data_IF_325200673840
#
_entry.id   IF_325200673840
#
_cell.length_a   1.000
_cell.length_b   1.000
_cell.length_c   1.000
_cell.angle_alpha   90.00
_cell.angle_beta   90.00
_cell.angle_gamma   90.00
#
_symmetry.space_group_name_H-M   'P 1'
#
loop_
_entity.id
_entity.type
_entity.pdbx_description
1 polymer ?
#
# COMPACT_ATOMS: atom_id res chain seq x y z
N UNK A 1 -25.45 17.86 -23.35
CA UNK A 1 -24.41 16.48 -22.87
C UNK A 1 -25.11 16.74 -21.34
N UNK A 2 -25.99 15.79 -21.20
CA UNK A 2 -25.82 15.68 -19.33
C UNK A 2 -24.68 14.99 -18.79
N UNK A 3 -24.79 14.52 -17.47
CA UNK A 3 -23.71 14.88 -16.27
C UNK A 3 -23.18 13.06 -16.80
N UNK A 4 -24.41 12.32 -16.73
CA UNK A 4 -24.75 11.00 -17.28
C UNK A 4 -23.82 10.92 -18.64
N UNK A 5 -24.40 11.41 -19.88
CA UNK A 5 -23.79 11.19 -21.22
C UNK A 5 -22.50 11.26 -21.33
N UNK A 6 -22.12 12.41 -20.02
CA UNK A 6 -20.13 12.78 -20.32
C UNK A 6 -19.92 11.37 -19.57
N UNK A 7 -20.45 11.05 -18.02
CA UNK A 7 -19.74 9.90 -17.71
C UNK A 7 -19.90 8.87 -18.94
N UNK A 8 -20.65 8.15 -19.76
CA UNK A 8 -20.75 7.49 -20.66
C UNK A 8 -19.80 7.14 -21.66
N UNK A 9 -19.51 8.47 -21.95
CA UNK A 9 -18.76 8.89 -22.84
C UNK A 9 -17.40 8.59 -22.38
N UNK A 10 -16.91 9.23 -21.66
CA UNK A 10 -15.33 8.78 -20.92
C UNK A 10 -14.95 7.40 -20.58
N UNK A 11 -16.12 7.01 -20.18
CA UNK A 11 -16.20 5.56 -19.87
C UNK A 11 -16.06 4.53 -20.69
N UNK A 12 -16.53 4.77 -22.16
CA UNK A 12 -16.32 4.19 -23.54
C UNK A 12 -14.86 4.71 -23.89
N UNK A 13 -14.19 5.78 -23.80
CA UNK A 13 -12.98 5.95 -24.11
C UNK A 13 -12.04 5.49 -23.29
N UNK A 14 -12.01 5.02 -22.18
CA UNK A 14 -11.19 4.79 -21.16
C UNK A 14 -11.43 3.13 -21.56
N UNK A 15 -12.39 2.60 -21.87
CA UNK A 15 -12.06 0.97 -22.32
C UNK A 15 -11.10 0.83 -23.28
N UNK A 16 -11.58 1.52 -24.41
CA UNK A 16 -10.80 1.48 -25.55
C UNK A 16 -9.46 1.85 -25.42
N UNK A 17 -8.91 2.73 -24.31
CA UNK A 17 -7.94 2.77 -23.99
C UNK A 17 -7.41 1.89 -23.12
N UNK A 18 -7.85 1.00 -22.59
CA UNK A 18 -7.35 -0.19 -21.82
C UNK A 18 -7.23 -1.52 -22.48
N UNK A 19 -8.01 -1.60 -23.69
CA UNK A 19 -8.06 -2.36 -24.88
C UNK A 19 -7.20 -2.09 -25.88
N UNK A 20 -6.57 -1.33 -25.70
CA UNK A 20 -5.22 -0.43 -26.83
C UNK A 20 -3.67 -1.39 -26.36
N UNK A 21 -3.48 -1.21 -25.27
CA UNK A 21 -2.62 -1.91 -24.78
C UNK A 21 -1.47 -0.45 -24.63
N UNK A 22 -1.25 0.77 -25.19
CA UNK A 22 -0.86 1.83 -25.75
C UNK A 22 -0.48 2.50 -23.98
N UNK A 23 0.24 3.66 -24.06
CA UNK A 23 0.71 4.74 -22.72
C UNK A 23 -0.32 5.53 -23.09
N UNK A 24 -0.76 5.91 -21.71
CA UNK A 24 -1.62 7.10 -22.39
C UNK A 24 -1.30 8.21 -22.51
N UNK A 25 0.01 8.84 -23.18
CA UNK A 25 0.36 9.71 -23.97
C UNK A 25 0.04 9.39 -25.69
N UNK A 26 0.42 8.26 -25.74
CA UNK A 26 0.29 7.41 -27.17
C UNK A 26 -0.99 7.67 -27.72
N UNK A 27 -1.98 6.85 -26.83
CA UNK A 27 -3.56 7.06 -26.91
C UNK A 27 -4.22 8.48 -27.06
N UNK A 28 -3.43 9.57 -26.51
CA UNK A 28 -3.71 11.06 -26.28
C UNK A 28 -3.79 11.36 -27.89
N UNK A 29 -2.46 11.47 -28.19
CA UNK A 29 -1.87 11.69 -29.74
C UNK A 29 -2.23 11.03 -30.79
N UNK A 30 -3.11 9.58 -31.08
CA UNK A 30 -3.45 8.66 -31.83
C UNK A 30 -4.91 9.59 -31.93
N UNK A 31 -5.78 9.55 -30.73
CA UNK A 31 -7.26 10.04 -30.65
C UNK A 31 -7.50 11.40 -30.78
N UNK A 32 -6.37 12.23 -30.90
CA UNK A 32 -6.45 14.04 -30.60
C UNK A 32 -7.22 14.19 -29.43
N UNK A 33 -6.94 13.50 -28.55
CA UNK A 33 -7.51 13.75 -26.75
C UNK A 33 -6.66 14.55 -26.39
N UNK A 34 -7.32 15.92 -25.20
CA UNK A 34 -6.66 16.22 -24.80
C UNK A 34 -6.13 15.75 -23.20
N UNK A 35 -4.52 15.40 -23.09
CA UNK A 35 -4.18 14.43 -21.97
C UNK A 35 -4.62 14.90 -20.61
N UNK A 36 -4.79 16.28 -20.39
CA UNK A 36 -5.19 16.45 -18.95
C UNK A 36 -6.45 16.15 -18.77
N UNK A 37 -7.80 16.44 -19.47
CA UNK A 37 -8.96 15.94 -19.57
C UNK A 37 -8.61 14.36 -18.94
N UNK A 38 -7.93 13.52 -20.20
CA UNK A 38 -8.12 12.29 -20.08
C UNK A 38 -7.54 11.89 -18.49
N UNK A 39 -6.51 12.31 -18.26
CA UNK A 39 -5.89 11.90 -16.75
C UNK A 39 -6.71 12.25 -15.91
N UNK A 40 -7.55 12.95 -16.10
CA UNK A 40 -8.86 13.40 -15.02
C UNK A 40 -9.76 12.43 -14.77
N UNK A 41 -10.19 12.19 -16.32
CA UNK A 41 -11.77 11.24 -16.28
C UNK A 41 -11.42 9.46 -15.79
N UNK A 42 -9.58 9.82 -16.48
CA UNK A 42 -9.07 7.71 -15.76
C UNK A 42 -9.31 8.06 -14.48
N UNK A 43 -8.75 8.88 -13.23
CA UNK A 43 -8.61 9.04 -11.61
C UNK A 43 -10.26 9.46 -11.87
N UNK A 44 -11.08 10.15 -12.31
CA UNK A 44 -12.25 9.52 -11.02
C UNK A 44 -13.28 8.80 -11.87
N UNK A 45 -13.10 8.41 -12.53
CA UNK A 45 -13.74 6.63 -13.17
C UNK A 45 -13.16 5.62 -12.42
N UNK A 46 -11.56 5.81 -11.84
CA UNK A 46 -11.17 4.73 -11.05
C UNK A 46 -11.22 4.86 -9.56
N UNK A 47 -11.60 6.19 -8.94
CA UNK A 47 -12.03 6.16 -8.12
C UNK A 47 -13.95 6.29 -7.55
N UNK A 48 -14.28 6.30 -8.72
CA UNK A 48 -15.22 5.81 -8.58
C UNK A 48 -15.82 4.51 -8.29
N UNK A 49 -15.45 3.50 -9.36
CA UNK A 49 -15.27 2.24 -9.19
C UNK A 49 -14.41 2.11 -7.76
N UNK A 50 -13.41 2.46 -7.36
CA UNK A 50 -12.73 2.09 -5.65
C UNK A 50 -13.89 2.93 -4.96
N UNK A 51 -15.11 3.72 -4.87
CA UNK A 51 -15.47 4.44 -3.96
C UNK A 51 -17.01 3.47 -3.65
N UNK A 52 -16.95 2.19 -4.86
CA UNK A 52 -17.88 1.31 -4.10
C UNK A 52 -17.02 0.26 -3.27
N UNK A 53 -15.70 0.24 -3.29
CA UNK A 53 -14.53 -0.41 -2.08
C UNK A 53 -13.67 0.39 -1.41
N UNK A 54 -14.42 1.90 -1.09
CA UNK A 54 -13.39 2.32 -0.05
C UNK A 54 -14.44 2.01 1.45
N UNK A 55 -14.17 0.52 1.84
CA UNK A 55 -14.69 0.30 3.04
C UNK A 55 -13.27 0.08 4.08
N UNK A 56 -13.29 0.05 5.04
CA UNK A 56 -11.92 -0.41 5.58
C UNK A 56 -11.72 -1.65 5.71
N UNK A 57 -10.26 -2.10 4.89
CA UNK A 57 -10.11 -3.70 4.86
C UNK A 57 -9.49 -3.99 6.40
N UNK A 58 -10.28 -4.67 6.45
CA UNK A 58 -10.11 -5.43 7.87
C UNK A 58 -8.82 -6.55 7.74
N UNK A 59 -7.43 -5.60 8.15
CA UNK A 59 -6.33 -6.43 8.24
C UNK A 59 -6.35 -7.34 8.81
N UNK A 60 -6.85 -8.88 8.52
CA UNK A 60 -6.43 -10.54 9.47
C UNK A 60 -4.73 -10.07 9.33
N UNK A 61 -4.89 -10.05 10.62
CA UNK A 61 -3.28 -10.16 11.36
C UNK A 61 -2.93 -11.84 10.69
N UNK A 62 -2.03 -11.91 9.63
CA UNK A 62 -1.35 -13.45 9.41
C UNK A 62 -0.30 -13.77 10.59
N UNK A 63 -1.03 -13.92 11.43
CA UNK A 63 -0.22 -15.00 12.94
C UNK A 63 -0.30 -15.93 11.85
N UNK A 64 1.44 -15.60 11.60
CA UNK A 64 2.08 -16.98 11.03
C UNK A 64 2.43 -18.07 11.86
N UNK A 65 1.68 -18.95 11.79
CA UNK A 65 1.51 -20.00 12.81
C UNK A 65 3.21 -20.38 13.46
N UNK A 66 3.51 -20.01 14.60
CA UNK A 66 4.94 -20.09 14.91
C UNK A 66 4.51 -19.71 16.35
N UNK A 67 4.17 -20.84 17.09
CA UNK A 67 3.90 -20.60 18.80
C UNK A 67 5.15 -20.12 19.25
N UNK A 68 5.33 -18.50 19.74
CA UNK A 68 6.36 -18.15 19.79
C UNK A 68 5.95 -17.18 20.57
N UNK A 69 5.48 -17.09 21.96
CA UNK A 69 5.01 -16.68 23.06
C UNK A 69 6.65 -15.89 23.61
N UNK A 70 7.22 -14.72 22.50
CA UNK A 70 8.45 -14.33 22.48
C UNK A 70 7.89 -12.47 23.20
N UNK A 71 9.12 -12.08 23.95
CA UNK A 71 9.04 -10.77 24.65
C UNK A 71 9.46 -10.63 23.98
N UNK A 72 8.75 -8.91 23.31
CA UNK A 72 9.99 -7.62 22.75
C UNK A 72 10.04 -6.42 23.39
N UNK A 73 11.35 -6.39 23.52
CA UNK A 73 11.62 -5.39 24.28
C UNK A 73 12.32 -4.06 23.56
N UNK A 74 11.56 -3.13 23.44
CA UNK A 74 12.20 -1.93 23.40
C UNK A 74 12.80 -0.78 24.05
N UNK A 75 13.60 -0.62 23.28
CA UNK A 75 14.79 0.24 24.02
C UNK A 75 15.22 1.50 23.93
N UNK A 76 14.95 2.69 24.70
CA UNK A 76 15.09 4.45 24.03
C UNK A 76 16.38 4.82 23.07
N UNK A 77 16.74 4.00 22.49
CA UNK A 77 17.92 4.16 21.60
C UNK A 77 17.10 3.67 20.03
N UNK A 78 15.87 3.10 20.02
CA UNK A 78 15.68 2.72 18.82
C UNK A 78 16.04 1.17 18.89
N UNK A 79 16.33 0.20 19.29
CA UNK A 79 17.06 -1.21 19.56
C UNK A 79 16.07 -1.62 19.99
N UNK A 80 15.36 -2.73 19.27
CA UNK A 80 13.96 -3.78 19.29
C UNK A 80 14.50 -5.23 19.92
N UNK A 81 14.94 -6.10 20.85
CA UNK A 81 15.11 -7.13 21.18
C UNK A 81 13.92 -8.19 21.29
N UNK A 82 14.20 -9.12 20.76
CA UNK A 82 12.93 -10.47 20.75
C UNK A 82 13.48 -11.31 21.18
N UNK A 83 12.86 -12.21 22.38
CA UNK A 83 13.39 -12.93 23.31
C UNK A 83 12.40 -14.27 22.91
N UNK A 84 12.79 -15.37 22.63
CA UNK A 84 11.77 -16.91 22.72
C UNK A 84 11.91 -17.28 23.93
N UNK A 85 11.06 -18.10 24.32
CA UNK A 85 11.15 -18.90 25.16
C UNK A 85 12.09 -20.25 25.59
N UNK A 86 12.74 -20.25 26.31
CA UNK A 86 14.29 -21.22 26.63
C UNK A 86 15.30 -20.15 26.48
N UNK A 87 15.14 -19.00 26.75
CA UNK A 87 16.73 -18.19 26.22
C UNK A 87 17.48 -18.53 27.64
N UNK A 88 19.05 -18.25 27.07
CA UNK A 88 19.40 -18.28 28.25
C UNK A 88 19.88 -16.44 29.19
N UNK A 89 19.19 -16.66 30.35
CA UNK A 89 18.94 -15.07 31.06
C UNK A 89 20.78 -14.75 31.26
N UNK A 90 21.83 -15.26 30.75
CA UNK A 90 23.16 -14.73 31.22
C UNK A 90 23.88 -14.15 30.11
N UNK A 91 23.36 -14.50 28.74
CA UNK A 91 23.18 -14.12 27.27
C UNK A 91 22.61 -13.14 27.14
N UNK A 92 20.88 -13.13 27.81
CA UNK A 92 20.23 -12.17 27.18
C UNK A 92 20.95 -10.89 28.49
N UNK A 93 21.53 -11.50 29.65
CA UNK A 93 22.01 -9.97 30.17
C UNK A 93 23.06 -9.32 29.55
N UNK A 94 24.13 -10.29 28.75
CA UNK A 94 25.16 -9.59 27.93
C UNK A 94 24.76 -8.67 26.95
N UNK A 95 23.66 -9.36 26.03
CA UNK A 95 23.13 -8.50 25.29
C UNK A 95 22.58 -7.22 25.62
N UNK A 96 21.68 -7.39 26.88
CA UNK A 96 21.01 -5.76 27.15
C UNK A 96 22.25 -5.09 27.82
N UNK A 97 23.26 -5.44 28.45
CA UNK A 97 24.66 -4.29 28.87
C UNK A 97 24.90 -3.94 27.83
N UNK A 98 25.73 -4.67 26.86
CA UNK A 98 26.24 -4.28 25.53
C UNK A 98 25.20 -3.22 25.03
N UNK A 99 24.00 -3.15 24.59
CA UNK A 99 23.00 -2.44 23.97
C UNK A 99 23.34 -0.86 24.76
N UNK A 100 22.62 -1.20 25.90
CA UNK A 100 22.72 -0.10 27.02
C UNK A 100 23.95 0.69 26.79
N UNK A 101 25.10 0.19 26.67
CA UNK A 101 26.74 1.05 27.02
C UNK A 101 26.45 1.49 25.85
N UNK A 102 25.94 1.03 24.37
CA UNK A 102 26.03 1.92 23.00
C UNK A 102 25.13 2.89 23.62
N UNK A 103 26.15 4.31 24.23
CA UNK A 103 25.53 5.56 23.65
C UNK A 103 25.88 6.25 22.43
N UNK A 104 24.14 6.90 22.01
CA UNK A 104 24.23 7.40 20.67
C UNK A 104 25.67 8.97 20.72
#
# INVERSE_FOLDING_TARGET
MTREERVRYWQGIIEEYRGSGLSGAAFCKEHNINPGRFYHWRRRLQNDCLQEDRGFLELVPCSSQGDTRSIHIHLTNGISVEVSRGFDPVTLRGVIETVVSIRP
#
